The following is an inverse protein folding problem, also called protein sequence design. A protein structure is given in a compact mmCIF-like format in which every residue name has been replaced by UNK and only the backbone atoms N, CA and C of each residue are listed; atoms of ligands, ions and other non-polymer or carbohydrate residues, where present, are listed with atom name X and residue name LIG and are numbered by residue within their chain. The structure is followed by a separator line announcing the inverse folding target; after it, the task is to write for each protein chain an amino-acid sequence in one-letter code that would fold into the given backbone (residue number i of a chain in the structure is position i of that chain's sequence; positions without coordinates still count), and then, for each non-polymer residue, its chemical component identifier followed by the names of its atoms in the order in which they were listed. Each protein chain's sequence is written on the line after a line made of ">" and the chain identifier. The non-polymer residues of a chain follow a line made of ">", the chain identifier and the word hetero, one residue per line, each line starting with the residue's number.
data_IF_300310068268
#
_entry.id   IF_300310068268
#
_cell.length_a   1.000
_cell.length_b   1.000
_cell.length_c   1.000
_cell.angle_alpha   90.00
_cell.angle_beta   90.00
_cell.angle_gamma   90.00
#
_symmetry.space_group_name_H-M   'P 1'
#
loop_
_entity.id
_entity.type
_entity.pdbx_description
1 polymer ?
#
# COMPACT_ATOMS: atom_id res chain seq x y z
N UNK A 1 -4.84 1.63 -12.30
CA UNK A 1 -6.05 1.17 -10.79
C UNK A 1 -6.98 1.60 -11.77
N UNK A 2 -8.31 1.62 -11.92
CA UNK A 2 -9.46 1.87 -12.43
C UNK A 2 -10.36 2.84 -12.13
N UNK A 3 -10.71 3.52 -12.44
CA UNK A 3 -11.42 4.95 -11.71
C UNK A 3 -13.16 4.58 -10.78
N UNK A 4 -13.62 3.56 -11.74
CA UNK A 4 -14.71 2.78 -11.07
C UNK A 4 -14.26 2.09 -9.68
N UNK A 5 -13.13 1.07 -9.52
CA UNK A 5 -12.75 0.54 -8.81
C UNK A 5 -12.23 1.01 -7.45
N UNK A 6 -11.73 2.61 -7.98
CA UNK A 6 -11.48 3.43 -6.76
C UNK A 6 -12.44 4.20 -6.14
N UNK A 7 -13.46 4.43 -7.08
CA UNK A 7 -15.26 5.17 -6.60
C UNK A 7 -15.82 3.87 -5.45
N UNK A 8 -15.61 2.54 -6.25
CA UNK A 8 -15.93 1.51 -5.45
C UNK A 8 -15.71 1.19 -3.85
N UNK A 9 -14.15 1.56 -4.04
CA UNK A 9 -13.65 0.97 -2.41
C UNK A 9 -14.08 2.62 -1.38
N UNK A 10 -14.45 3.87 -1.79
CA UNK A 10 -14.20 5.00 -1.01
C UNK A 10 -16.01 4.84 -1.11
N UNK A 11 -16.31 4.30 -1.95
CA UNK A 11 -18.15 4.46 -1.19
C UNK A 11 -18.47 3.04 -0.24
N UNK A 12 -17.18 2.55 0.13
CA UNK A 12 -17.45 2.05 1.11
C UNK A 12 -18.16 0.10 0.03
N UNK A 13 -18.48 0.08 -1.02
CA UNK A 13 -19.38 -0.91 -1.58
C UNK A 13 -18.14 -2.16 -2.09
N UNK A 14 -16.59 -1.77 -1.71
CA UNK A 14 -16.23 -3.08 -1.86
C UNK A 14 -14.76 -2.72 -1.10
N UNK A 15 -14.81 -3.85 -0.62
CA UNK A 15 -13.56 -3.73 0.30
C UNK A 15 -12.00 -4.23 -0.48
N UNK A 16 -10.58 -3.40 -0.39
CA UNK A 16 -9.77 -3.96 -1.08
C UNK A 16 -9.21 -5.11 -0.23
N UNK A 17 -7.93 -5.22 -1.11
CA UNK A 17 -7.20 -6.60 -0.74
C UNK A 17 -5.90 -5.53 0.68
N UNK A 18 -5.30 -6.02 1.04
CA UNK A 18 -4.19 -5.59 2.02
C UNK A 18 -2.82 -4.58 0.79
N UNK A 19 -2.34 -5.26 -0.32
CA UNK A 19 -1.50 -4.63 -1.37
C UNK A 19 -2.30 -3.44 -2.26
N UNK A 20 -3.90 -3.56 -2.28
CA UNK A 20 -4.12 -2.09 -3.21
C UNK A 20 -4.71 -1.14 -2.05
N UNK A 21 -4.85 -1.58 -0.36
CA UNK A 21 -5.21 -0.40 -0.02
C UNK A 21 -3.38 0.05 0.02
N UNK A 22 -2.31 -0.37 0.45
CA UNK A 22 -1.35 -0.41 -0.08
C UNK A 22 -0.97 0.72 -1.26
N UNK A 23 -1.45 0.14 -2.14
CA UNK A 23 -1.08 0.84 -3.41
C UNK A 23 -2.14 2.04 -3.60
N UNK A 24 -3.22 2.03 -2.67
CA UNK A 24 -3.59 3.81 -3.24
C UNK A 24 -3.07 3.93 -1.70
N UNK A 25 -2.83 3.69 -0.42
CA UNK A 25 -2.35 5.12 0.46
C UNK A 25 -0.78 5.69 -0.74
N UNK A 26 0.24 4.45 -1.05
CA UNK A 26 1.13 5.36 -1.88
C UNK A 26 0.86 6.37 -2.97
N UNK A 27 -0.61 5.90 -3.55
CA UNK A 27 -0.98 6.74 -4.44
C UNK A 27 -1.39 7.85 -4.21
N UNK A 28 -2.04 7.98 -2.72
CA UNK A 28 -2.65 9.43 -2.03
C UNK A 28 -1.55 10.00 -1.26
N UNK A 29 -0.52 9.38 -1.58
CA UNK A 29 1.13 10.22 -0.42
C UNK A 29 0.79 9.68 0.83
N UNK A 30 -0.14 9.10 1.51
CA UNK A 30 -0.17 9.07 2.84
C UNK A 30 1.22 8.98 3.56
N UNK A 31 0.95 9.31 4.86
CA UNK A 31 2.03 9.27 5.61
C UNK A 31 2.33 7.86 6.12
N UNK A 32 3.30 7.45 6.76
CA UNK A 32 3.43 6.01 7.40
C UNK A 32 2.24 6.10 8.60
N UNK A 33 2.27 7.27 9.36
CA UNK A 33 0.79 7.06 10.61
C UNK A 33 -0.08 6.91 9.87
N UNK A 34 -0.49 7.44 8.91
CA UNK A 34 -1.99 7.16 8.30
C UNK A 34 -2.03 6.44 7.48
N UNK A 35 -1.20 5.36 7.00
CA UNK A 35 -1.07 4.12 6.13
C UNK A 35 -1.23 2.88 7.15
N UNK A 36 -0.83 3.00 8.39
CA UNK A 36 -1.03 2.62 9.93
C UNK A 36 -2.02 2.03 9.71
N UNK A 37 -2.93 3.68 10.34
CA UNK A 37 -4.25 3.52 10.65
C UNK A 37 -5.32 3.00 9.71
N UNK A 38 -4.89 3.07 8.44
CA UNK A 38 -5.75 2.70 7.26
C UNK A 38 -5.92 1.36 6.94
N UNK A 39 -4.74 0.29 7.43
CA UNK A 39 -4.14 -1.28 7.41
C UNK A 39 -4.91 -1.56 8.55
N UNK A 40 -4.91 -0.72 9.92
CA UNK A 40 -5.72 -1.38 10.87
C UNK A 40 -7.52 -1.32 10.94
N UNK A 41 -7.54 0.28 10.24
CA UNK A 41 -9.40 0.18 10.00
C UNK A 41 -9.61 -0.25 8.83
N UNK A 42 -8.67 -1.13 7.75
CA UNK A 42 -9.33 -2.08 6.87
C UNK A 42 -9.28 -3.48 7.39
N UNK A 43 -8.94 -4.14 8.61
CA UNK A 43 -8.96 -5.29 9.24
C UNK A 43 -7.37 -6.19 8.56
N UNK A 44 -6.33 -5.25 8.45
CA UNK A 44 -4.97 -5.41 8.15
C UNK A 44 -4.14 -5.52 9.30
N UNK A 45 -2.87 -6.57 9.11
CA UNK A 45 -1.69 -6.07 9.98
C UNK A 45 -1.28 -4.96 9.66
N UNK A 46 -0.80 -4.00 11.20
CA UNK A 46 0.33 -3.03 9.98
C UNK A 46 1.83 -3.49 9.70
N UNK A 47 2.06 -2.46 8.45
CA UNK A 47 3.85 -2.93 8.07
C UNK A 47 4.79 -3.06 9.50
N UNK A 48 5.49 -4.19 9.85
CA UNK A 48 6.35 -4.91 10.42
C UNK A 48 7.47 -4.78 10.12
N UNK A 49 8.57 -3.41 10.47
CA UNK A 49 9.58 -3.88 10.13
C UNK A 49 10.90 -4.66 9.62
N UNK A 50 10.45 -5.68 10.54
CA UNK A 50 11.49 -6.77 10.23
C UNK A 50 10.81 -7.70 9.21
N UNK A 51 10.11 -7.53 8.31
CA UNK A 51 9.47 -7.97 7.38
C UNK A 51 10.34 -7.03 5.60
N UNK A 52 11.19 -7.52 5.35
CA UNK A 52 11.51 -6.65 4.01
C UNK A 52 10.75 -6.16 3.32
N UNK A 53 9.81 -7.13 2.66
CA UNK A 53 8.61 -6.52 1.61
C UNK A 53 7.78 -5.32 2.32
N UNK A 54 7.28 -5.38 4.03
CA UNK A 54 7.27 -4.21 4.50
C UNK A 54 7.90 -2.74 4.82
N UNK A 55 9.62 -3.23 5.02
CA UNK A 55 10.37 -2.20 5.65
C UNK A 55 10.80 -1.40 4.25
N UNK A 56 11.12 -2.17 2.70
CA UNK A 56 10.73 -1.50 1.49
C UNK A 56 9.50 -0.52 1.39
N UNK A 57 8.72 -1.16 1.64
CA UNK A 57 6.93 -0.10 1.78
C UNK A 57 6.90 1.28 2.59
N UNK A 58 7.69 1.21 4.03
CA UNK A 58 7.59 1.83 5.12
C UNK A 58 8.73 3.28 4.24
N UNK A 59 9.76 2.56 4.17
CA UNK A 59 10.95 3.97 3.80
C UNK A 59 10.11 4.64 2.14
N UNK A 60 9.19 3.85 1.44
CA UNK A 60 8.71 4.54 -0.08
C UNK A 60 7.88 5.39 0.27
N UNK A 61 6.86 4.89 1.25
CA UNK A 61 5.06 5.32 1.50
C UNK A 61 4.86 6.71 1.10
N UNK A 62 5.64 7.66 1.26
CA UNK A 62 5.30 9.31 1.00
C UNK A 62 6.06 9.59 -0.03
N UNK A 63 7.34 8.93 -0.44
CA UNK A 63 8.35 9.65 -1.19
C UNK A 63 8.01 8.93 -2.99
N UNK A 64 7.99 7.89 -2.77
CA UNK A 64 8.11 6.75 -3.96
C UNK A 64 6.49 6.69 -4.43
N UNK A 65 6.96 6.64 -6.09
CA UNK A 65 5.78 6.12 -7.11
C UNK A 65 5.21 4.57 -6.41
N UNK A 66 3.90 3.77 -6.95
CA UNK A 66 3.86 2.46 -6.97
C UNK A 66 4.83 1.80 -7.95
N UNK A 67 5.22 2.93 -9.32
CA UNK A 67 6.25 1.78 -10.04
C UNK A 67 7.75 1.76 -9.50
N UNK A 68 8.42 2.50 -8.67
CA UNK A 68 9.71 2.89 -7.84
C UNK A 68 9.90 1.70 -6.85
N UNK A 69 7.90 1.53 -5.97
CA UNK A 69 8.09 0.36 -4.88
C UNK A 69 8.40 -0.76 -5.66
N UNK A 70 7.31 -0.96 -6.74
CA UNK A 70 7.33 -2.26 -7.45
C UNK A 70 8.83 -2.55 -7.90
N UNK A 71 9.14 -1.23 -8.07
CA UNK A 71 10.88 -1.84 -8.75
C UNK A 71 11.94 -2.65 -7.61
N UNK A 72 11.55 -1.73 -6.56
CA UNK A 72 12.48 -2.11 -5.28
C UNK A 72 12.76 -3.31 -4.84
N UNK A 73 11.27 -3.47 -4.67
CA UNK A 73 10.38 -4.86 -4.44
C UNK A 73 11.09 -6.00 -4.90
N UNK A 74 10.94 -5.97 -6.48
CA UNK A 74 11.46 -6.55 -7.58
C UNK A 74 13.15 -6.98 -7.29
N UNK A 75 13.85 -5.74 -7.34
CA UNK A 75 15.47 -5.78 -6.81
C UNK A 75 15.71 -6.63 -5.38
N UNK A 76 14.58 -6.66 -5.03
CA UNK A 76 15.10 -7.54 -3.37
C UNK A 76 14.15 -8.89 -3.61
N UNK A 77 13.91 -9.27 -4.66
CA UNK A 77 13.44 -10.74 -4.88
C UNK A 77 11.77 -10.97 -4.22
N UNK A 78 11.11 -9.74 -3.65
CA UNK A 78 9.85 -9.65 -2.65
C UNK A 78 8.74 -9.70 -4.01
N UNK A 79 7.34 -9.62 -3.81
CA UNK A 79 6.70 -9.95 -4.12
C UNK A 79 5.90 -8.70 -4.88
N UNK A 80 5.53 -8.44 -5.78
CA UNK A 80 5.00 -7.06 -5.99
C UNK A 80 3.56 -6.67 -5.78
N UNK A 81 3.24 -5.55 -5.67
CA UNK A 81 1.87 -4.79 -5.11
C UNK A 81 0.72 -4.56 -6.86
N UNK A 82 -0.48 -5.40 -5.92
CA UNK A 82 -1.37 -5.61 -7.37
C UNK A 82 -2.85 -5.57 -7.16
#
# INVERSE_FOLDING_TARGET
>A
MNEIYAYQIISGARRPSRDKLLCLCIAMRATLEETQDLLIHGGFAPLYVCSQCDNIIIFAISEETILQVNSNLYDHGEALLE
#
